data_IF_572127000469
#
_entry.id   IF_572127000469
#
_cell.length_a   1.000
_cell.length_b   1.000
_cell.length_c   1.000
_cell.angle_alpha   90.00
_cell.angle_beta   90.00
_cell.angle_gamma   90.00
#
_symmetry.space_group_name_H-M   'P 1'
#
loop_
_entity.id
_entity.type
_entity.pdbx_description
1 polymer ?
#
# COMPACT_ATOMS: atom_id res chain seq x y z
N UNK A 1 -6.57 14.29 23.40
CA UNK A 1 -7.23 13.07 22.92
C UNK A 1 -7.58 13.90 21.51
N UNK A 2 -8.64 14.56 21.33
CA UNK A 2 -9.13 14.49 20.31
C UNK A 2 -8.13 15.68 18.83
N UNK A 3 -7.05 15.85 19.40
CA UNK A 3 -5.58 16.46 18.27
C UNK A 3 -5.56 15.18 17.58
N UNK A 4 -5.22 14.15 18.30
CA UNK A 4 -4.51 13.23 18.08
C UNK A 4 -5.23 12.71 17.15
N UNK A 5 -6.66 12.18 17.12
CA UNK A 5 -7.69 11.62 16.46
C UNK A 5 -7.91 12.30 15.04
N UNK A 6 -8.18 14.01 15.27
CA UNK A 6 -7.90 14.80 13.79
C UNK A 6 -6.81 14.45 12.89
N UNK A 7 -5.27 14.50 13.25
CA UNK A 7 -3.79 14.06 12.63
C UNK A 7 -4.06 12.55 12.26
N UNK A 8 -4.41 11.48 13.07
CA UNK A 8 -4.53 10.22 12.74
C UNK A 8 -5.58 10.22 11.16
N UNK A 9 -6.62 10.81 11.14
CA UNK A 9 -7.78 10.89 10.50
C UNK A 9 -7.25 11.80 8.81
N UNK A 10 -6.50 12.97 8.97
CA UNK A 10 -5.77 13.42 8.43
C UNK A 10 -4.70 12.45 7.87
N UNK A 11 -4.03 11.82 8.16
CA UNK A 11 -2.66 11.03 7.57
C UNK A 11 -3.38 9.94 7.02
N UNK A 12 -4.65 9.25 7.47
CA UNK A 12 -5.38 7.89 6.98
C UNK A 12 -5.94 8.68 5.54
N UNK A 13 -6.54 9.86 5.12
CA UNK A 13 -7.01 10.60 4.36
C UNK A 13 -6.29 10.61 3.39
N UNK A 14 -4.96 11.31 3.81
CA UNK A 14 -3.89 11.34 2.70
C UNK A 14 -3.39 10.40 2.42
N UNK A 15 -3.23 8.97 2.70
CA UNK A 15 -2.74 7.64 2.52
C UNK A 15 -3.78 7.56 1.20
N UNK A 16 -4.85 7.58 1.62
CA UNK A 16 -5.91 6.98 0.69
C UNK A 16 -5.51 7.69 -0.50
N UNK A 17 -5.80 8.99 -0.39
CA UNK A 17 -5.54 10.03 -1.45
C UNK A 17 -3.92 9.77 -2.60
N UNK A 18 -2.98 9.41 -1.64
CA UNK A 18 -1.82 9.14 -2.81
C UNK A 18 -1.93 7.86 -3.17
N UNK A 19 -2.43 6.68 -2.50
CA UNK A 19 -2.68 5.34 -3.23
C UNK A 19 -3.66 5.52 -4.55
N UNK A 20 -4.85 5.98 -4.68
CA UNK A 20 -5.74 6.51 -5.54
C UNK A 20 -5.12 7.12 -6.06
N UNK A 21 -4.49 7.99 -5.99
CA UNK A 21 -4.15 9.03 -7.10
C UNK A 21 -2.60 8.34 -7.51
N UNK A 22 -2.23 7.08 -7.23
CA UNK A 22 -0.94 6.18 -7.74
C UNK A 22 -1.90 4.89 -8.85
N UNK A 23 -2.90 4.83 -8.39
CA UNK A 23 -3.30 3.30 -9.03
C UNK A 23 -4.11 4.01 -10.37
N UNK A 24 -5.12 5.49 -10.39
CA UNK A 24 -5.20 6.22 -11.33
C UNK A 24 -4.21 6.77 -12.08
N UNK A 25 -3.04 7.11 -11.85
CA UNK A 25 -2.07 8.07 -12.52
C UNK A 25 -1.16 6.85 -13.59
N UNK A 26 -0.64 5.89 -12.74
CA UNK A 26 0.46 4.98 -13.16
C UNK A 26 -0.27 3.42 -12.96
N UNK A 27 -1.67 3.45 -13.78
CA UNK A 27 -1.73 1.73 -13.75
C UNK A 27 -1.09 0.27 -14.06
N UNK A 28 -0.33 1.49 -15.28
CA UNK A 28 0.80 0.56 -16.10
C UNK A 28 1.92 0.38 -15.34
N UNK A 29 2.35 0.98 -14.62
CA UNK A 29 3.65 0.82 -13.65
C UNK A 29 3.92 -0.25 -13.05
N UNK A 30 2.67 -0.54 -12.15
CA UNK A 30 2.34 -1.50 -10.78
C UNK A 30 2.14 -2.97 -11.77
N UNK A 31 2.64 -3.83 -10.92
CA UNK A 31 2.04 -5.37 -11.14
C UNK A 31 0.77 -5.43 -10.41
N UNK A 32 0.31 -6.48 -11.00
CA UNK A 32 -0.82 -6.94 -10.45
C UNK A 32 -1.41 -6.81 -8.72
N UNK A 33 0.05 -7.73 -8.07
CA UNK A 33 0.05 -7.82 -6.65
C UNK A 33 0.25 -6.17 -5.98
N UNK A 34 1.33 -5.91 -6.53
CA UNK A 34 1.01 -4.14 -6.07
C UNK A 34 -0.25 -3.38 -6.06
N UNK A 35 -0.96 -3.63 -7.44
CA UNK A 35 -2.42 -2.89 -7.12
C UNK A 35 -2.99 -3.60 -6.38
N UNK A 36 -3.22 -4.68 -6.37
CA UNK A 36 -3.97 -5.35 -5.18
C UNK A 36 -3.90 -4.61 -4.24
N UNK A 37 -2.53 -4.61 -3.63
CA UNK A 37 -1.63 -4.21 -2.21
C UNK A 37 -2.48 -2.53 -1.91
N UNK A 38 -1.87 -2.29 -3.07
CA UNK A 38 -2.54 -0.82 -2.70
C UNK A 38 -3.91 -0.63 -3.13
N UNK A 39 -4.98 -0.99 -3.38
CA UNK A 39 -6.14 -1.00 -3.31
C UNK A 39 -7.01 -1.10 -1.78
N UNK A 40 -6.64 -2.71 -1.36
CA UNK A 40 -6.43 -2.71 -0.06
C UNK A 40 -6.12 -2.11 1.03
N UNK A 41 -5.17 -1.02 0.48
CA UNK A 41 -4.65 -0.45 1.66
C UNK A 41 -5.30 0.56 1.60
N UNK A 42 -5.60 1.31 0.76
CA UNK A 42 -6.49 2.44 0.35
C UNK A 42 -7.69 2.59 0.62
N UNK A 43 -8.48 1.65 0.48
CA UNK A 43 -9.83 1.10 1.19
C UNK A 43 -9.78 0.97 2.56
N UNK A 44 -9.30 0.47 3.09
CA UNK A 44 -9.29 0.02 4.31
C UNK A 44 -8.29 0.80 5.54
N UNK A 45 -7.60 1.73 4.50
CA UNK A 45 -7.11 3.34 5.21
C UNK A 45 -8.69 4.14 5.12
N UNK A 46 -9.20 3.96 4.63
CA UNK A 46 -10.67 5.06 4.92
C UNK A 46 -11.00 4.41 5.92
N UNK A 47 -11.83 3.32 5.73
CA UNK A 47 -12.25 2.42 6.62
C UNK A 47 -11.87 3.02 8.10
N UNK A 48 -10.69 3.04 8.29
CA UNK A 48 -10.29 3.42 9.72
C UNK A 48 -9.89 5.04 10.27
N UNK A 49 -10.76 5.87 9.60
CA UNK A 49 -11.40 7.01 9.96
C UNK A 49 -12.78 6.59 10.85
N UNK A 50 -13.18 6.25 10.25
CA UNK A 50 -14.82 6.06 11.16
C UNK A 50 -14.44 5.26 12.67
N UNK A 51 -13.39 4.22 12.58
CA UNK A 51 -13.18 3.58 13.39
C UNK A 51 -12.37 4.68 14.50
N UNK A 52 -11.80 5.72 14.11
CA UNK A 52 -10.97 6.40 14.91
C UNK A 52 -11.96 7.34 16.09
N UNK A 53 -13.05 7.92 15.19
CA UNK A 53 -14.01 8.62 15.48
C UNK A 53 -15.10 8.30 17.18
N UNK A 54 -15.67 6.74 16.36
CA UNK A 54 -16.58 5.83 16.87
C UNK A 54 -16.24 5.34 18.10
N UNK A 55 -15.09 5.36 18.47
CA UNK A 55 -14.16 4.51 19.35
C UNK A 55 -14.96 2.86 19.22
N UNK A 56 -13.88 2.27 19.21
CA UNK A 56 -14.05 0.48 18.70
C UNK A 56 -15.60 -0.07 19.38
N UNK A 57 -16.50 -0.02 18.90
CA UNK A 57 -18.14 -0.52 19.70
C UNK A 57 -18.21 -2.00 19.27
N UNK A 58 -17.36 -2.40 17.91
CA UNK A 58 -17.43 -3.77 17.24
C UNK A 58 -16.16 -4.57 17.49
N UNK A 59 -15.99 -5.80 17.34
CA UNK A 59 -14.62 -6.81 17.85
C UNK A 59 -14.35 -6.73 16.20
N UNK A 60 -15.06 -6.24 14.99
CA UNK A 60 -14.59 -6.21 14.11
C UNK A 60 -14.06 -4.71 13.89
N UNK A 61 -14.01 -3.81 14.35
CA UNK A 61 -13.49 -2.36 14.45
C UNK A 61 -11.62 -2.40 13.88
N UNK A 62 -11.47 -3.45 14.85
CA UNK A 62 -10.11 -3.50 14.50
C UNK A 62 -9.36 -4.39 13.14
N UNK A 63 -10.09 -4.54 12.84
CA UNK A 63 -9.61 -5.66 11.02
C UNK A 63 -9.50 -4.90 10.12
N UNK A 64 -9.92 -3.47 10.06
CA UNK A 64 -9.54 -2.26 9.16
C UNK A 64 -8.37 -1.94 8.62
N UNK A 65 -7.56 -1.55 10.12
CA UNK A 65 -6.34 -1.74 10.65
C UNK A 65 -5.43 -2.89 9.92
N UNK A 66 -6.00 -4.08 10.47
CA UNK A 66 -5.38 -5.06 10.03
C UNK A 66 -4.63 -5.23 8.29
N UNK A 67 -6.29 -5.48 8.19
CA UNK A 67 -6.15 -5.28 6.60
C UNK A 67 -5.16 -4.39 5.75
N UNK A 68 -5.61 -3.34 6.78
CA UNK A 68 -4.54 -2.20 6.09
C UNK A 68 -3.08 -2.19 5.85
N UNK A 69 -2.55 -3.20 6.75
CA UNK A 69 -1.71 -3.66 7.13
C UNK A 69 -0.99 -4.97 6.27
N UNK A 70 -1.68 -5.55 5.82
CA UNK A 70 -1.90 -6.65 4.97
C UNK A 70 -1.97 -6.15 3.37
N UNK A 71 -2.55 -5.12 3.08
CA UNK A 71 -2.59 -4.00 1.77
C UNK A 71 -1.06 -3.88 1.47
N UNK A 72 -0.47 -3.02 2.61
CA UNK A 72 0.80 -2.51 2.62
C UNK A 72 1.77 -3.67 2.23
N UNK A 73 1.63 -4.83 2.89
CA UNK A 73 2.76 -6.27 2.92
C UNK A 73 2.46 -6.59 1.50
N UNK A 74 1.60 -6.93 0.96
CA UNK A 74 1.12 -6.86 -0.36
C UNK A 74 1.84 -6.31 -1.11
N UNK A 75 1.61 -5.28 -1.21
CA UNK A 75 2.61 -3.77 -2.37
C UNK A 75 3.91 -4.08 -1.92
N UNK A 76 4.72 -4.45 -0.53
CA UNK A 76 6.31 -4.75 -0.51
C UNK A 76 6.31 -5.67 -0.89
N UNK A 77 5.92 -6.70 -1.41
CA UNK A 77 5.80 -8.24 -1.56
C UNK A 77 6.07 -7.98 -3.54
N UNK A 78 5.09 -7.52 -3.87
CA UNK A 78 4.70 -6.75 -5.29
C UNK A 78 6.81 -6.16 -5.57
N UNK A 79 6.46 -5.37 -4.66
CA UNK A 79 7.65 -4.51 -5.24
C UNK A 79 9.43 -5.15 -4.60
N UNK A 80 9.29 -5.88 -4.06
CA UNK A 80 10.45 -6.96 -3.75
C UNK A 80 10.83 -8.08 -4.88
N UNK A 81 9.70 -8.24 -5.11
CA UNK A 81 9.48 -9.53 -6.73
C UNK A 81 9.89 -8.50 -8.13
N UNK A 82 9.84 -7.54 -7.91
CA UNK A 82 9.67 -6.70 -9.24
C UNK A 82 11.34 -6.25 -9.26
N UNK A 83 11.53 -6.27 -8.04
CA UNK A 83 13.37 -5.48 -7.60
C UNK A 83 14.11 -6.66 -7.99
N UNK A 84 13.89 -8.11 -7.15
CA UNK A 84 14.69 -8.90 -7.78
C UNK A 84 14.95 -9.71 -9.17
N UNK A 85 13.53 -9.43 -9.52
CA UNK A 85 13.22 -9.73 -11.54
C UNK A 85 14.25 -8.34 -12.29
N UNK A 86 14.37 -7.53 -12.10
CA UNK A 86 15.39 -6.36 -12.57
C UNK A 86 16.68 -7.12 -12.24
N UNK A 87 17.35 -7.15 -11.25
CA UNK A 87 18.55 -7.41 -10.54
C UNK A 87 19.26 -8.60 -11.01
N UNK A 88 18.28 -9.62 -11.44
CA UNK A 88 18.47 -11.20 -12.18
C UNK A 88 18.26 -10.51 -13.48
N UNK A 89 17.73 -10.09 -14.31
CA UNK A 89 18.01 -9.72 -15.45
C UNK A 89 19.37 -8.79 -16.10
N UNK A 90 19.52 -8.06 -15.05
CA UNK A 90 20.58 -6.86 -14.83
C UNK A 90 21.78 -8.10 -14.76
N UNK A 91 22.14 -8.63 -14.06
CA UNK A 91 23.10 -10.03 -13.59
C UNK A 91 23.17 -10.71 -15.17
N UNK A 92 22.32 -10.87 -15.57
CA UNK A 92 22.49 -11.75 -16.95
C UNK A 92 22.82 -10.56 -18.37
N UNK A 93 22.40 -9.70 -18.35
CA UNK A 93 22.86 -8.85 -19.25
C UNK A 93 24.19 -8.70 -19.08
N UNK A 94 24.85 -8.61 -17.63
CA UNK A 94 26.15 -8.14 -17.26
C UNK A 94 26.92 -9.56 -17.63
N UNK A 95 26.41 -10.88 -17.81
CA UNK A 95 27.42 -12.08 -17.41
C UNK A 95 27.37 -12.31 -19.53
N UNK A 96 26.35 -11.60 -20.35
CA UNK A 96 26.30 -11.88 -21.50
C UNK A 96 27.27 -10.51 -22.23
N UNK A 97 27.96 -9.48 -21.32
CA UNK A 97 29.01 -8.84 -22.40
C UNK A 97 28.37 -7.43 -22.59
N UNK A 98 26.67 -7.02 -22.37
CA UNK A 98 26.02 -6.42 -23.12
C UNK A 98 25.94 -5.15 -22.20
N UNK A 99 26.16 -5.06 -21.08
CA UNK A 99 26.75 -3.87 -20.28
C UNK A 99 27.78 -3.70 -20.04
N UNK A 100 28.69 -3.16 -21.23
CA UNK A 100 30.04 -2.32 -20.81
C UNK A 100 29.82 -0.73 -20.01
#
# INVERSE_FOLDING_TARGET
>A
MIVWDILNSLARVAITLILVWKLVRFPGLFNGWERAGMSVAAGCSMLTVTVIWNGQRSPFDGWATTLFSIGVLLYFIGRTTRHWRHERANQLQLKQGRLR
#
